data_IF_582760052938
#
_entry.id   IF_582760052938
#
_cell.length_a   1.000
_cell.length_b   1.000
_cell.length_c   1.000
_cell.angle_alpha   90.00
_cell.angle_beta   90.00
_cell.angle_gamma   90.00
#
_symmetry.space_group_name_H-M   'P 1'
#
loop_
_entity.id
_entity.type
_entity.pdbx_description
1 polymer ?
#
# COMPACT_ATOMS: atom_id res chain seq x y z
N UNK A 1 -5.50 -21.48 14.98
CA UNK A 1 -5.74 -20.54 13.78
C UNK A 1 -5.34 -19.12 14.69
N UNK A 2 -4.45 -17.97 14.10
CA UNK A 2 -4.02 -17.04 14.43
C UNK A 2 -4.82 -16.13 13.96
N UNK A 3 -5.11 -15.01 14.92
CA UNK A 3 -5.93 -13.44 14.64
C UNK A 3 -5.13 -12.71 13.84
N UNK A 4 -4.38 -12.85 13.22
CA UNK A 4 -3.20 -12.12 12.31
C UNK A 4 -2.29 -12.78 11.28
N UNK A 5 -2.71 -12.78 10.19
CA UNK A 5 -1.74 -13.37 9.24
C UNK A 5 -0.77 -12.31 8.78
N UNK A 6 0.90 -12.17 9.27
CA UNK A 6 1.61 -10.90 8.35
C UNK A 6 1.63 -11.74 6.84
N UNK A 7 1.67 -10.95 6.57
CA UNK A 7 2.26 -11.70 4.64
C UNK A 7 3.42 -10.78 4.12
N UNK A 8 4.20 -11.76 3.93
CA UNK A 8 5.57 -11.08 3.79
C UNK A 8 6.28 -11.87 2.16
N UNK A 9 6.40 -10.65 1.53
CA UNK A 9 7.02 -11.05 -0.28
C UNK A 9 8.41 -10.58 -0.05
N UNK A 10 8.93 -11.53 -0.70
CA UNK A 10 10.48 -11.48 0.00
C UNK A 10 11.42 -11.35 -1.74
N UNK A 11 12.02 -10.60 -2.01
CA UNK A 11 13.31 -11.07 -3.24
C UNK A 11 14.87 -10.40 -2.94
N UNK A 12 16.21 -11.42 -2.36
CA UNK A 12 16.97 -11.12 -2.18
C UNK A 12 17.20 -9.58 -1.35
N UNK A 13 16.74 -9.94 0.03
CA UNK A 13 16.46 -9.19 1.04
C UNK A 13 17.45 -9.75 2.07
N UNK A 14 18.49 -9.89 2.02
CA UNK A 14 19.50 -10.61 3.21
C UNK A 14 20.10 -9.55 3.89
N UNK A 15 19.90 -8.79 3.50
CA UNK A 15 20.48 -7.70 4.43
C UNK A 15 19.65 -6.59 5.29
N UNK A 16 18.36 -7.03 5.13
CA UNK A 16 17.50 -6.35 6.17
C UNK A 16 17.09 -7.38 6.53
N UNK A 17 16.13 -8.68 5.74
CA UNK A 17 15.30 -9.50 6.22
C UNK A 17 15.42 -9.84 8.06
N UNK A 18 16.26 -10.28 8.63
CA UNK A 18 16.53 -9.93 10.02
C UNK A 18 16.07 -9.63 10.71
N UNK A 19 16.73 -8.18 10.59
CA UNK A 19 16.13 -6.87 11.12
C UNK A 19 14.69 -6.70 11.30
N UNK A 20 13.76 -7.11 10.20
CA UNK A 20 12.88 -7.18 10.05
C UNK A 20 12.01 -8.28 10.99
N UNK A 21 11.76 -9.43 11.03
CA UNK A 21 11.58 -10.85 11.51
C UNK A 21 11.79 -10.40 12.60
N UNK A 22 12.91 -10.21 13.34
CA UNK A 22 12.76 -9.59 14.98
C UNK A 22 12.67 -8.74 15.21
N UNK A 23 11.41 -7.78 14.59
CA UNK A 23 10.91 -6.71 15.07
C UNK A 23 9.53 -7.20 14.96
N UNK A 24 8.96 -8.23 14.23
CA UNK A 24 8.13 -9.47 14.15
C UNK A 24 7.72 -9.61 15.91
N UNK A 25 8.86 -10.66 15.84
CA UNK A 25 8.73 -11.21 16.89
C UNK A 25 9.04 -10.74 18.56
N UNK A 26 9.35 -9.05 18.41
CA UNK A 26 9.01 -8.11 19.70
C UNK A 26 7.74 -7.34 19.45
N UNK A 27 6.74 -8.24 18.60
CA UNK A 27 5.65 -7.55 18.73
C UNK A 27 5.24 -7.93 20.36
N UNK A 28 4.12 -6.94 20.79
CA UNK A 28 3.44 -7.11 22.29
C UNK A 28 2.23 -7.72 21.58
N UNK A 29 1.31 -7.85 20.79
CA UNK A 29 0.57 -9.17 20.43
C UNK A 29 0.79 -10.28 19.43
N UNK A 30 0.73 -11.39 19.99
CA UNK A 30 1.62 -12.11 20.19
C UNK A 30 0.69 -13.51 19.11
N UNK A 31 -0.64 -13.06 19.25
CA UNK A 31 -1.71 -14.41 18.17
C UNK A 31 -1.26 -13.72 16.67
N UNK A 32 -0.18 -13.61 16.04
CA UNK A 32 -0.26 -13.91 14.22
C UNK A 32 0.61 -15.10 14.15
N UNK A 33 0.42 -14.70 12.58
CA UNK A 33 1.46 -16.40 11.75
C UNK A 33 1.89 -15.39 10.43
N UNK A 34 3.34 -15.34 10.28
CA UNK A 34 4.30 -14.63 9.19
C UNK A 34 4.08 -15.69 8.05
N UNK A 35 2.88 -15.43 7.04
CA UNK A 35 3.22 -16.17 6.04
C UNK A 35 4.29 -15.61 4.64
N UNK A 36 5.26 -16.25 4.60
CA UNK A 36 6.50 -15.39 3.57
C UNK A 36 6.20 -16.38 2.40
N UNK A 37 6.42 -15.76 0.95
CA UNK A 37 6.83 -16.16 -0.60
C UNK A 37 7.96 -15.24 -0.82
N UNK A 38 8.42 -15.78 -1.20
CA UNK A 38 9.89 -15.41 -2.23
C UNK A 38 9.62 -15.48 -3.60
N UNK A 39 10.23 -14.54 -4.25
CA UNK A 39 10.08 -14.40 -5.42
C UNK A 39 11.40 -14.93 -6.27
N UNK A 40 11.86 -15.98 -5.61
CA UNK A 40 13.37 -16.53 -6.35
C UNK A 40 14.94 -15.66 -6.00
N UNK A 41 14.68 -15.46 -5.08
CA UNK A 41 15.94 -14.88 -4.51
C UNK A 41 17.16 -15.87 -4.42
N UNK A 42 18.72 -15.06 -4.64
CA UNK A 42 19.50 -15.68 -4.97
C UNK A 42 20.78 -15.51 -4.06
N UNK A 43 20.47 -14.77 -2.80
CA UNK A 43 21.13 -14.40 -1.87
C UNK A 43 20.83 -15.21 -0.35
N UNK A 44 21.08 -14.51 0.38
CA UNK A 44 21.32 -15.87 1.66
C UNK A 44 20.01 -15.40 1.93
N UNK A 45 18.55 -14.88 1.43
CA UNK A 45 17.48 -14.34 2.03
C UNK A 45 16.89 -15.34 2.59
N UNK A 46 16.52 -16.97 1.50
CA UNK A 46 15.69 -17.94 2.22
C UNK A 46 16.79 -18.90 2.87
N UNK A 47 17.98 -18.54 3.61
CA UNK A 47 18.39 -19.62 4.49
C UNK A 47 18.48 -19.05 5.61
N UNK A 48 18.32 -17.55 5.62
CA UNK A 48 17.78 -16.64 6.89
C UNK A 48 16.48 -16.57 7.44
N UNK A 49 15.43 -17.07 6.21
CA UNK A 49 13.99 -17.39 6.97
C UNK A 49 13.85 -18.93 7.48
N UNK A 50 14.76 -19.41 6.80
CA UNK A 50 14.62 -20.91 7.21
C UNK A 50 15.09 -20.99 8.68
N UNK A 51 16.33 -20.43 8.90
CA UNK A 51 16.52 -20.58 10.42
C UNK A 51 15.57 -19.73 11.31
N UNK A 52 14.85 -18.85 11.28
CA UNK A 52 14.27 -18.02 11.52
C UNK A 52 12.62 -19.35 11.90
N UNK A 53 12.30 -19.88 10.87
CA UNK A 53 11.54 -20.84 10.99
C UNK A 53 11.28 -21.96 11.72
N UNK A 54 12.77 -22.90 11.74
CA UNK A 54 12.96 -23.85 12.79
C UNK A 54 12.93 -23.16 14.03
N UNK A 55 12.83 -21.94 14.45
CA UNK A 55 12.70 -21.83 15.85
C UNK A 55 11.47 -21.21 16.34
N UNK A 56 10.81 -20.50 15.15
CA UNK A 56 9.78 -20.17 15.83
C UNK A 56 8.49 -20.46 14.99
N UNK A 57 7.61 -21.38 15.24
CA UNK A 57 6.36 -22.02 14.69
C UNK A 57 5.17 -20.97 14.37
N UNK A 58 5.37 -19.61 14.11
CA UNK A 58 3.99 -18.94 13.93
C UNK A 58 5.10 -18.51 12.28
N UNK A 59 6.51 -18.31 12.27
CA UNK A 59 6.42 -18.21 10.92
C UNK A 59 6.90 -19.47 9.80
N UNK A 60 5.83 -19.15 8.32
CA UNK A 60 5.68 -20.26 7.74
C UNK A 60 6.32 -20.20 6.65
N UNK A 61 6.90 -20.46 5.46
CA UNK A 61 7.46 -20.16 4.48
C UNK A 61 6.54 -21.31 3.23
N UNK A 62 6.10 -20.59 2.39
CA UNK A 62 5.43 -21.17 1.11
C UNK A 62 6.44 -21.42 0.49
N UNK A 63 6.44 -22.79 -0.17
CA UNK A 63 7.17 -22.93 -1.47
C UNK A 63 6.47 -23.60 -1.97
N UNK A 64 5.67 -23.27 -3.10
CA UNK A 64 4.93 -23.41 -4.30
C UNK A 64 5.29 -23.51 -5.69
N UNK A 65 6.64 -22.78 -5.95
CA UNK A 65 7.38 -23.12 -6.85
C UNK A 65 7.43 -21.86 -7.85
N UNK A 66 6.14 -21.27 -7.68
CA UNK A 66 6.11 -19.85 -8.15
C UNK A 66 6.94 -18.74 -8.08
N UNK A 67 7.08 -18.21 -9.41
CA UNK A 67 7.81 -16.69 -9.27
C UNK A 67 7.41 -15.96 -10.39
N UNK A 68 6.82 -14.76 -9.59
CA UNK A 68 5.96 -13.54 -10.68
C UNK A 68 7.68 -12.35 -10.92
N UNK A 69 8.40 -12.68 -10.14
CA UNK A 69 9.50 -10.96 -11.23
C UNK A 69 8.38 -9.89 -10.84
N UNK A 70 7.67 -9.88 -9.71
CA UNK A 70 6.94 -8.43 -9.22
C UNK A 70 6.41 -8.30 -7.98
N UNK A 71 6.79 -7.73 -7.42
CA UNK A 71 6.60 -7.42 -5.78
C UNK A 71 4.85 -7.48 -5.30
N UNK A 72 4.28 -6.78 -6.17
CA UNK A 72 2.68 -6.72 -6.56
C UNK A 72 1.83 -7.80 -6.52
N UNK A 73 2.52 -8.80 -7.18
CA UNK A 73 2.22 -10.18 -7.63
C UNK A 73 2.31 -10.99 -6.93
N UNK A 74 3.35 -10.93 -6.08
CA UNK A 74 4.01 -11.56 -4.78
C UNK A 74 2.84 -11.77 -3.74
N UNK A 75 3.13 -10.37 -3.70
CA UNK A 75 1.84 -9.88 -1.93
C UNK A 75 0.46 -10.14 -2.51
N UNK A 76 -0.35 -10.04 -3.44
CA UNK A 76 -1.20 -10.38 -4.29
C UNK A 76 -1.71 -11.96 -4.39
N UNK A 77 -0.56 -12.73 -4.55
CA UNK A 77 -0.27 -14.26 -4.28
C UNK A 77 -0.48 -14.78 -3.00
N UNK A 78 -0.21 -13.86 -1.94
CA UNK A 78 0.06 -14.65 -0.82
C UNK A 78 -1.28 -13.78 0.04
N UNK A 79 -2.14 -13.50 -0.66
CA UNK A 79 -3.90 -13.40 0.00
C UNK A 79 -4.06 -14.74 -0.22
N UNK A 80 -4.26 -15.52 -1.17
CA UNK A 80 -4.79 -16.73 -1.70
C UNK A 80 -4.17 -17.65 -0.31
N UNK A 81 -3.21 -17.73 0.53
CA UNK A 81 -2.48 -18.36 1.62
C UNK A 81 -3.45 -17.93 2.84
N UNK A 82 -3.85 -17.02 3.07
CA UNK A 82 -4.02 -16.37 4.33
C UNK A 82 -5.87 -16.66 5.04
N UNK A 83 -5.94 -17.12 5.59
CA UNK A 83 -7.30 -17.63 6.75
C UNK A 83 -7.39 -16.66 7.95
N UNK A 84 -6.35 -16.02 8.75
CA UNK A 84 -6.97 -15.46 9.43
C UNK A 84 -8.11 -14.08 9.57
N UNK A 85 -8.74 -13.97 10.47
CA UNK A 85 -9.51 -12.91 10.81
C UNK A 85 -8.96 -11.22 10.33
N UNK A 86 -8.12 -11.40 10.28
CA UNK A 86 -7.06 -10.60 9.95
C UNK A 86 -5.83 -10.44 9.87
N UNK A 87 -5.20 -9.57 8.06
CA UNK A 87 -4.12 -9.52 7.61
C UNK A 87 -3.58 -7.94 7.75
N UNK A 88 -2.19 -8.24 7.47
CA UNK A 88 -1.21 -7.06 7.38
C UNK A 88 -0.18 -7.03 6.27
N UNK A 89 0.07 -6.41 5.40
CA UNK A 89 1.24 -6.74 4.45
C UNK A 89 2.45 -6.13 5.22
N UNK A 90 3.87 -7.22 4.78
CA UNK A 90 5.30 -6.52 5.65
C UNK A 90 6.14 -6.41 4.51
N UNK A 91 6.82 -5.31 4.35
CA UNK A 91 8.12 -5.16 3.72
C UNK A 91 9.09 -5.57 4.17
N UNK A 92 10.00 -6.30 3.62
CA UNK A 92 11.29 -6.86 3.80
C UNK A 92 12.71 -6.48 4.99
N UNK A 93 12.34 -4.76 4.37
CA UNK A 93 13.66 -3.79 4.70
C UNK A 93 12.95 -3.15 5.71
N UNK A 94 11.67 -3.15 6.87
CA UNK A 94 11.76 -2.41 7.45
C UNK A 94 11.74 -2.71 9.19
N UNK A 95 11.42 -1.84 10.18
CA UNK A 95 11.28 -2.18 11.21
C UNK A 95 10.37 -1.81 11.94
N UNK A 96 9.59 -2.94 12.43
CA UNK A 96 8.42 -2.64 13.00
C UNK A 96 8.59 -2.10 14.91
N UNK A 97 7.91 -1.08 15.40
CA UNK A 97 7.53 -0.53 16.50
C UNK A 97 6.52 -1.71 17.54
N UNK A 98 7.26 -2.22 18.53
CA UNK A 98 6.72 -3.41 19.22
C UNK A 98 5.37 -3.35 19.67
N UNK A 99 4.68 -2.22 19.42
CA UNK A 99 3.28 -1.84 19.77
C UNK A 99 2.51 -1.67 18.43
N UNK A 100 3.47 -1.88 17.25
CA UNK A 100 2.10 -2.21 15.74
C UNK A 100 0.75 -3.00 16.11
N UNK A 101 1.11 -4.11 15.63
CA UNK A 101 -0.01 -5.00 15.57
C UNK A 101 -1.16 -5.03 16.41
N UNK A 102 -0.41 -4.49 17.98
CA UNK A 102 -1.70 -4.77 18.64
C UNK A 102 -2.64 -3.30 18.60
N UNK A 103 -1.86 -2.25 18.31
CA UNK A 103 -2.69 -0.84 17.90
C UNK A 103 -3.67 -0.78 16.79
N UNK A 104 -3.19 -1.76 15.71
CA UNK A 104 -3.44 -1.55 14.50
C UNK A 104 -4.72 -2.70 15.01
N UNK A 105 -5.03 -4.41 15.18
CA UNK A 105 -5.78 -4.89 15.89
C UNK A 105 -7.50 -3.65 16.41
N UNK A 106 -6.80 -3.57 17.42
CA UNK A 106 -7.98 -2.52 18.19
C UNK A 106 -8.59 -1.59 17.27
N UNK A 107 -8.44 -0.92 16.23
CA UNK A 107 -8.44 -0.23 15.14
C UNK A 107 -9.55 -1.19 14.53
N UNK A 108 -9.25 -1.77 14.18
CA UNK A 108 -9.85 -2.47 13.12
C UNK A 108 -11.00 -3.69 14.19
N UNK A 109 -10.69 -4.57 15.09
CA UNK A 109 -11.59 -5.36 15.77
C UNK A 109 -12.68 -4.63 16.50
N UNK A 110 -12.29 -3.41 16.37
CA UNK A 110 -13.84 -2.59 17.30
C UNK A 110 -14.52 -2.14 16.13
N UNK A 111 -14.67 -2.53 14.94
CA UNK A 111 -15.49 -1.99 13.65
C UNK A 111 -16.93 -3.69 13.26
N UNK A 112 -17.56 -3.29 12.65
CA UNK A 112 -18.46 -4.48 11.82
C UNK A 112 -17.60 -5.34 11.05
N UNK A 113 -16.65 -6.29 11.37
CA UNK A 113 -16.17 -7.29 10.43
C UNK A 113 -16.42 -8.40 9.50
N UNK A 114 -18.13 -8.08 9.35
CA UNK A 114 -18.53 -8.58 8.40
C UNK A 114 -18.81 -8.24 7.03
N UNK A 115 -18.21 -6.27 7.59
CA UNK A 115 -18.27 -6.02 5.93
C UNK A 115 -16.69 -5.53 5.81
N UNK A 116 -16.25 -4.93 4.02
CA UNK A 116 -14.91 -4.82 4.19
C UNK A 116 -14.55 -4.05 5.06
N UNK A 117 -13.27 -3.84 5.70
CA UNK A 117 -12.42 -2.70 6.50
C UNK A 117 -10.90 -3.14 6.40
N UNK A 118 -10.69 -1.56 5.83
CA UNK A 118 -8.73 -1.86 6.37
C UNK A 118 -8.69 -0.34 7.84
N UNK A 119 -7.61 -0.28 8.23
CA UNK A 119 -7.53 0.90 9.33
C UNK A 119 -5.60 0.34 8.67
N UNK A 120 -5.11 1.78 8.41
CA UNK A 120 -3.37 1.96 7.96
C UNK A 120 -2.94 3.34 9.25
N UNK A 121 -1.86 3.58 9.42
CA UNK A 121 -1.01 4.21 9.84
C UNK A 121 -0.04 4.80 9.23
N UNK A 122 0.75 5.93 9.85
CA UNK A 122 2.18 6.53 9.38
C UNK A 122 3.19 5.52 9.57
N UNK A 123 4.56 5.85 8.93
CA UNK A 123 5.70 5.57 9.52
C UNK A 123 6.60 6.90 9.55
N UNK A 124 7.73 6.35 10.00
CA UNK A 124 8.91 7.42 10.56
C UNK A 124 9.60 7.13 9.00
N UNK A 125 10.33 7.77 8.39
CA UNK A 125 11.46 7.67 7.46
C UNK A 125 12.48 7.30 8.12
N UNK A 126 12.98 6.15 8.07
CA UNK A 126 14.67 5.97 8.91
C UNK A 126 15.54 5.72 7.50
N UNK A 127 16.33 6.45 7.69
CA UNK A 127 18.43 6.34 6.82
C UNK A 127 18.76 5.76 7.57
N UNK A 128 19.49 4.54 7.16
CA UNK A 128 20.76 3.89 7.80
C UNK A 128 21.95 4.76 7.94
N UNK A 129 22.00 4.89 6.61
CA UNK A 129 23.24 5.78 6.54
C UNK A 129 24.09 6.78 7.25
N UNK A 130 22.86 7.57 7.32
CA UNK A 130 23.05 8.40 8.46
C UNK A 130 21.39 8.59 9.31
N UNK A 131 22.13 7.61 10.64
CA UNK A 131 20.86 7.11 10.83
C UNK A 131 20.01 8.45 12.16
N UNK A 132 19.22 8.79 11.17
CA UNK A 132 18.25 9.66 11.46
C UNK A 132 16.98 9.10 11.48
N UNK A 133 16.05 9.78 12.51
CA UNK A 133 14.89 9.09 11.97
C UNK A 133 13.93 10.61 11.63
N UNK A 134 13.28 11.03 10.79
CA UNK A 134 12.91 11.67 9.98
C UNK A 134 11.51 11.95 9.43
N UNK A 135 10.60 12.93 9.70
CA UNK A 135 9.34 13.34 9.52
C UNK A 135 8.18 12.23 9.60
N UNK A 136 7.57 12.06 8.26
CA UNK A 136 6.48 11.13 8.29
C UNK A 136 6.59 10.40 6.98
N UNK A 137 6.73 9.11 6.27
CA UNK A 137 6.78 8.80 5.19
C UNK A 137 5.79 8.93 4.85
N UNK A 138 4.56 9.02 4.65
CA UNK A 138 2.97 9.39 3.96
C UNK A 138 2.83 10.96 4.06
N UNK A 139 2.47 11.97 3.17
CA UNK A 139 1.55 13.24 3.68
C UNK A 139 0.74 13.38 2.87
N UNK A 140 0.33 11.72 2.67
CA UNK A 140 -1.64 12.14 1.95
C UNK A 140 -2.34 10.45 2.72
N UNK A 141 -3.10 11.20 3.78
CA UNK A 141 -3.96 10.62 4.36
C UNK A 141 -5.26 9.99 4.07
N UNK A 142 -5.86 9.51 2.76
CA UNK A 142 -6.79 9.38 2.24
C UNK A 142 -7.95 8.50 3.17
N UNK A 143 -8.86 9.32 2.76
CA UNK A 143 -10.15 7.69 3.36
C UNK A 143 -11.25 8.17 2.64
N UNK A 144 -11.12 8.85 1.48
CA UNK A 144 -12.47 8.65 0.35
C UNK A 144 -11.71 8.07 -1.12
N UNK A 145 -12.40 7.68 -1.92
CA UNK A 145 -12.29 7.23 -3.02
C UNK A 145 -11.92 8.52 -3.68
N UNK A 146 -11.93 9.33 -3.79
CA UNK A 146 -11.88 10.75 -4.93
C UNK A 146 -10.38 10.92 -4.40
N UNK A 147 -10.03 10.75 -3.46
CA UNK A 147 -8.23 10.96 -2.73
C UNK A 147 -7.08 10.28 -3.35
N UNK A 148 -7.99 8.39 -3.38
CA UNK A 148 -7.21 8.08 -3.93
C UNK A 148 -7.26 7.86 -5.67
N UNK A 149 -7.97 8.07 -5.82
CA UNK A 149 -7.94 8.39 -7.47
C UNK A 149 -6.99 8.80 -8.17
N UNK A 150 -6.99 10.07 -7.44
CA UNK A 150 -5.48 11.01 -7.80
C UNK A 150 -3.71 10.65 -7.49
N UNK A 151 -4.03 9.79 -6.77
CA UNK A 151 -2.32 9.50 -5.96
C UNK A 151 -1.85 8.02 -7.28
N UNK A 152 -0.49 8.29 -7.70
CA UNK A 152 0.58 7.04 -8.40
C UNK A 152 0.76 6.21 -7.09
N UNK A 153 0.17 6.00 -6.05
CA UNK A 153 0.37 4.71 -5.42
C UNK A 153 -1.05 4.98 -4.11
N UNK A 154 -1.15 3.70 -3.83
CA UNK A 154 -2.01 3.30 -2.68
C UNK A 154 -1.20 4.10 -1.13
N UNK A 155 -2.02 3.72 0.19
CA UNK A 155 -1.15 3.65 1.00
C UNK A 155 0.19 2.55 1.63
N UNK A 156 1.17 2.89 1.88
CA UNK A 156 2.13 1.67 2.33
C UNK A 156 1.38 0.75 2.78
N UNK A 157 1.81 -0.39 1.94
CA UNK A 157 1.51 -1.96 2.03
C UNK A 157 1.55 -2.42 3.50
N UNK A 158 2.63 -2.23 3.97
CA UNK A 158 3.22 -2.66 5.37
C UNK A 158 3.01 -1.61 6.45
N UNK A 159 1.89 -0.78 6.20
CA UNK A 159 1.06 0.21 6.98
C UNK A 159 -0.17 0.15 7.16
N UNK A 160 -1.22 -0.94 6.55
CA UNK A 160 -2.29 -1.31 5.96
C UNK A 160 -2.57 -2.85 6.66
N UNK A 161 -3.45 -2.08 7.67
CA UNK A 161 -4.39 -3.87 8.33
C UNK A 161 -5.51 -4.00 7.33
N UNK A 162 -6.27 -5.03 7.45
CA UNK A 162 -7.18 -5.15 6.45
C UNK A 162 -8.10 -6.67 6.88
N UNK A 163 -9.23 -6.77 7.03
CA UNK A 163 -9.94 -7.67 7.43
C UNK A 163 -10.49 -8.90 6.63
N UNK A 164 -10.84 -10.23 6.81
CA UNK A 164 -11.01 -11.14 5.85
C UNK A 164 -12.24 -10.67 4.97
N UNK A 165 -12.93 -10.01 5.03
CA UNK A 165 -13.81 -9.62 4.11
C UNK A 165 -13.33 -9.04 3.06
N UNK A 166 -12.13 -8.19 3.42
CA UNK A 166 -12.09 -6.92 2.55
C UNK A 166 -10.83 -7.94 1.24
N UNK A 167 -10.25 -9.03 2.12
CA UNK A 167 -9.38 -9.48 1.60
C UNK A 167 -10.10 -10.64 0.41
N UNK A 168 -11.23 -11.35 0.82
CA UNK A 168 -12.11 -12.17 0.14
C UNK A 168 -12.45 -11.73 -1.25
N UNK A 169 -12.83 -10.26 -1.07
CA UNK A 169 -12.84 -9.64 -2.29
C UNK A 169 -11.28 -9.57 -3.67
N UNK A 170 -10.35 -9.09 -2.73
CA UNK A 170 -9.45 -8.65 -3.55
C UNK A 170 -8.42 -10.18 -4.05
N UNK A 171 -9.01 -11.39 -3.35
CA UNK A 171 -8.36 -12.36 -3.76
C UNK A 171 -8.59 -12.58 -5.37
N UNK A 172 -10.32 -12.04 -5.81
CA UNK A 172 -10.19 -11.84 -7.14
C UNK A 172 -9.06 -11.07 -8.24
N UNK A 173 -8.03 -11.00 -8.01
CA UNK A 173 -6.68 -9.97 -8.74
C UNK A 173 -7.21 -9.38 -10.17
N UNK A 174 -7.39 -7.85 -10.31
CA UNK A 174 -7.59 -7.44 -10.92
C UNK A 174 -6.25 -7.69 -12.46
N UNK A 175 -6.47 -7.99 -13.40
CA UNK A 175 -5.59 -8.19 -14.66
C UNK A 175 -4.08 -7.11 -14.52
N UNK A 176 -4.47 -6.14 -14.60
CA UNK A 176 -3.22 -5.21 -14.48
C UNK A 176 -3.22 -4.71 -12.80
N UNK A 177 -2.03 -4.70 -12.51
CA UNK A 177 -2.19 -4.20 -10.94
C UNK A 177 -0.84 -3.34 -11.00
N UNK A 178 -0.69 -2.40 -10.45
CA UNK A 178 0.14 -1.29 -10.35
C UNK A 178 0.80 -1.34 -9.35
N UNK A 179 0.33 -1.74 -7.88
CA UNK A 179 0.87 -2.29 -6.64
C UNK A 179 -0.64 -2.64 -5.66
N UNK A 180 0.10 -3.61 -5.07
CA UNK A 180 -1.11 -4.61 -3.92
C UNK A 180 -1.48 -3.31 -3.07
N UNK A 181 -0.67 -2.86 -2.59
CA UNK A 181 -1.93 -1.42 -1.55
C UNK A 181 -2.82 -0.25 -2.59
N UNK A 182 -2.14 -0.46 -3.67
CA UNK A 182 -3.21 0.35 -4.55
C UNK A 182 -4.78 -0.48 -4.57
N UNK A 183 -4.42 -1.14 -4.96
CA UNK A 183 -5.83 -2.65 -5.34
C UNK A 183 -6.84 -2.87 -3.62
N UNK A 184 -5.74 -2.60 -2.33
CA UNK A 184 -6.73 -2.81 -1.04
C UNK A 184 -6.94 -1.74 -0.79
N UNK A 185 -6.34 -0.59 -1.27
CA UNK A 185 -6.36 0.77 -0.29
C UNK A 185 -8.14 1.38 -1.43
N UNK A 186 -8.46 1.26 -2.71
CA UNK A 186 -9.29 1.14 -3.39
C UNK A 186 -10.64 0.23 -3.05
N UNK A 187 -10.22 -0.74 -3.12
CA UNK A 187 -11.44 -2.00 -2.33
C UNK A 187 -12.11 -1.12 -1.51
N UNK A 188 -10.83 -0.73 -0.37
CA UNK A 188 -11.72 -0.55 0.88
C UNK A 188 -12.61 0.46 0.99
N UNK A 189 -11.73 1.15 -0.13
CA UNK A 189 -12.61 2.70 -0.06
C UNK A 189 -14.24 2.73 -0.77
N UNK A 190 -14.19 1.90 -1.82
CA UNK A 190 -15.37 1.29 -2.58
C UNK A 190 -16.27 0.44 -1.87
N UNK A 191 -15.77 -0.55 -1.06
CA UNK A 191 -16.77 -1.63 -0.85
C UNK A 191 -16.85 -1.49 0.43
N UNK A 192 -16.24 -0.65 1.16
CA UNK A 192 -16.68 -0.71 2.84
C UNK A 192 -15.78 0.53 3.34
N UNK A 193 -14.97 0.58 4.33
CA UNK A 193 -14.42 2.06 5.01
C UNK A 193 -12.77 1.80 5.01
N UNK A 194 -11.94 3.01 4.87
CA UNK A 194 -10.98 2.95 5.12
C UNK A 194 -10.48 3.69 6.29
N UNK A 195 -9.80 3.54 7.67
CA UNK A 195 -9.67 4.69 8.44
C UNK A 195 -8.00 4.95 8.73
N UNK A 196 -7.67 6.24 8.94
CA UNK A 196 -6.18 6.65 9.26
C UNK A 196 -6.34 6.39 10.78
N UNK A 197 -5.22 5.56 11.77
CA UNK A 197 -4.71 5.47 12.63
C UNK A 197 -3.88 6.80 13.03
N UNK A 198 -3.93 7.63 14.02
CA UNK A 198 -3.02 8.72 13.53
C UNK A 198 -1.74 8.48 14.75
N UNK A 199 -0.91 7.54 14.19
CA UNK A 199 0.31 6.58 14.87
C UNK A 199 1.52 6.41 13.82
N UNK A 200 2.43 6.50 14.39
CA UNK A 200 3.54 6.23 13.88
C UNK A 200 4.16 4.85 14.00
N UNK A 201 4.11 3.56 13.27
CA UNK A 201 4.22 2.48 13.69
C UNK A 201 5.05 1.53 13.18
N UNK A 202 5.94 2.12 12.53
CA UNK A 202 7.31 1.63 11.76
C UNK A 202 8.33 2.41 11.52
N UNK A 203 9.66 2.27 11.53
CA UNK A 203 10.86 3.05 10.97
C UNK A 203 10.71 2.16 9.28
N UNK A 204 10.30 3.27 8.74
CA UNK A 204 10.41 2.88 7.06
C UNK A 204 11.37 3.10 6.35
N UNK A 205 12.39 2.10 6.40
CA UNK A 205 13.70 2.42 5.34
C UNK A 205 13.85 2.84 4.14
N UNK A 206 14.55 3.64 4.04
CA UNK A 206 14.74 4.56 2.81
C UNK A 206 16.35 4.05 1.73
N UNK A 207 16.58 3.37 0.68
CA UNK A 207 18.02 2.83 0.91
C UNK A 207 17.87 2.98 -0.67
N UNK A 208 19.06 2.92 -2.02
CA UNK A 208 19.03 3.52 -3.17
C UNK A 208 17.78 1.83 -4.00
N UNK A 209 18.01 0.86 -2.99
CA UNK A 209 17.46 -0.16 -3.93
C UNK A 209 15.61 -0.06 -3.39
N UNK A 210 15.24 0.91 -2.79
CA UNK A 210 13.95 0.80 -2.04
C UNK A 210 12.83 1.42 -3.60
N UNK A 211 11.86 0.91 -3.89
CA UNK A 211 10.99 1.23 -4.34
C UNK A 211 10.57 2.48 -4.47
N UNK A 212 10.52 3.76 -3.63
CA UNK A 212 9.85 4.86 -3.25
C UNK A 212 11.35 5.72 -3.41
N UNK A 213 12.38 5.19 -3.72
CA UNK A 213 13.76 6.24 -3.81
C UNK A 213 14.47 6.64 -2.71
N UNK A 214 15.51 7.89 -3.05
CA UNK A 214 15.86 8.99 -2.20
C UNK A 214 14.87 9.92 -1.75
N UNK A 215 15.10 10.27 -0.72
CA UNK A 215 14.43 11.97 0.15
C UNK A 215 14.90 12.93 -1.23
N UNK A 216 14.29 13.53 -1.44
CA UNK A 216 14.86 14.86 -1.96
C UNK A 216 15.56 16.08 -0.83
N UNK A 217 16.80 16.52 -1.28
CA UNK A 217 17.37 16.73 -0.39
C UNK A 217 17.09 18.72 0.30
N UNK A 218 17.04 19.16 -1.18
CA UNK A 218 16.61 20.63 -1.32
C UNK A 218 15.02 21.05 -1.34
N UNK A 219 14.57 22.55 -1.31
CA UNK A 219 13.43 22.87 -1.55
C UNK A 219 13.24 22.62 -2.24
N UNK A 220 13.79 23.30 -3.33
CA UNK A 220 14.00 23.23 -4.80
C UNK A 220 13.67 21.84 -5.21
N UNK A 221 14.27 20.84 -4.76
CA UNK A 221 14.01 19.63 -5.25
C UNK A 221 12.49 18.94 -5.22
N UNK A 222 11.90 19.73 -4.26
CA UNK A 222 10.50 19.53 -3.96
C UNK A 222 9.53 19.96 -4.85
N UNK A 223 9.97 21.44 -5.16
CA UNK A 223 9.40 22.18 -6.04
C UNK A 223 9.29 22.22 -7.25
N UNK A 224 10.66 22.19 -8.15
CA UNK A 224 11.11 21.96 -9.59
C UNK A 224 10.10 20.67 -10.08
N UNK A 225 9.71 19.57 -9.83
CA UNK A 225 9.00 18.83 -10.12
C UNK A 225 7.79 18.57 -10.00
N UNK A 226 6.91 20.11 -9.63
CA UNK A 226 5.75 20.18 -9.95
C UNK A 226 5.54 21.10 -11.16
N UNK A 227 6.49 21.81 -11.47
CA UNK A 227 6.61 22.60 -12.88
C UNK A 227 7.52 21.97 -13.88
N UNK A 228 7.91 20.39 -13.71
CA UNK A 228 7.60 19.65 -14.81
C UNK A 228 7.12 19.08 -15.56
N UNK A 229 6.73 19.59 -16.74
CA UNK A 229 5.68 19.60 -17.77
C UNK A 229 5.70 17.85 -18.26
N UNK A 230 6.98 17.62 -18.60
CA UNK A 230 6.81 16.04 -19.31
C UNK A 230 6.89 15.43 -18.75
N UNK A 231 5.91 15.25 -17.24
CA UNK A 231 5.38 14.21 -16.51
C UNK A 231 4.14 14.55 -16.48
N UNK A 232 3.21 13.38 -16.01
CA UNK A 232 1.93 13.05 -15.79
C UNK A 232 1.70 13.71 -14.56
N UNK A 233 0.18 13.77 -14.68
CA UNK A 233 -0.27 14.20 -13.06
C UNK A 233 -0.77 12.93 -12.66
N UNK A 234 -1.15 11.62 -13.34
CA UNK A 234 -1.10 10.09 -13.14
C UNK A 234 -0.09 9.15 -13.93
N UNK A 235 0.43 8.09 -13.52
CA UNK A 235 0.87 7.10 -14.26
C UNK A 235 0.54 6.70 -14.89
N UNK A 236 0.89 6.08 -16.54
CA UNK A 236 0.15 4.95 -17.28
C UNK A 236 -0.27 3.36 -16.50
N UNK A 237 0.90 3.38 -16.08
CA UNK A 237 0.19 2.14 -15.01
C UNK A 237 -0.32 2.09 -13.86
N UNK A 238 -0.93 2.84 -13.26
CA UNK A 238 -1.85 3.75 -12.18
C UNK A 238 -2.94 3.82 -12.92
N UNK A 239 -3.17 4.16 -14.00
CA UNK A 239 -4.01 4.70 -14.73
C UNK A 239 -4.68 3.41 -15.13
N UNK A 240 -4.05 2.74 -16.08
CA UNK A 240 -4.83 1.19 -16.14
C UNK A 240 -5.09 0.33 -15.53
N UNK A 241 -4.43 0.40 -13.82
CA UNK A 241 -4.95 -0.56 -12.96
C UNK A 241 -6.26 -0.18 -11.81
N UNK A 242 -6.77 1.36 -11.91
CA UNK A 242 -7.57 1.57 -11.82
C UNK A 242 -8.97 1.17 -13.27
N UNK A 243 -8.62 1.76 -14.46
CA UNK A 243 -9.32 0.55 -14.99
C UNK A 243 -9.85 -0.77 -14.93
N UNK A 244 -8.92 -1.64 -14.87
CA UNK A 244 -8.88 -2.98 -14.58
C UNK A 244 -9.49 -3.20 -13.17
N UNK A 245 -9.20 -2.27 -12.87
CA UNK A 245 -9.79 -2.46 -10.89
C UNK A 245 -11.63 -2.73 -11.40
N UNK A 246 -12.20 -1.02 -11.96
CA UNK A 246 -13.58 -1.31 -12.50
C UNK A 246 -13.95 -1.99 -12.99
N UNK A 247 -13.37 -2.73 -13.96
CA UNK A 247 -13.32 -4.07 -14.94
C UNK A 247 -14.03 -5.09 -13.86
N UNK A 248 -12.81 -5.83 -13.30
CA UNK A 248 -12.54 -6.53 -12.42
C UNK A 248 -13.70 -6.84 -11.55
N UNK A 249 -14.40 -5.34 -10.92
CA UNK A 249 -15.16 -5.55 -9.66
C UNK A 249 -16.12 -5.02 -10.38
N UNK A 250 -16.68 -4.81 -11.78
CA UNK A 250 -17.84 -3.91 -11.51
C UNK A 250 -19.40 -4.02 -10.99
N UNK A 251 -19.49 -5.83 -11.35
CA UNK A 251 -20.90 -6.40 -10.20
C UNK A 251 -21.24 -5.80 -9.37
N UNK A 252 -19.76 -5.65 -8.53
CA UNK A 252 -19.93 -5.10 -7.00
C UNK A 252 -19.88 -3.83 -6.68
N UNK A 253 -19.58 -3.06 -7.80
CA UNK A 253 -19.30 -1.47 -7.55
C UNK A 253 -20.89 -1.02 -7.86
N UNK A 254 -21.00 0.20 -6.87
CA UNK A 254 -22.49 0.66 -6.72
C UNK A 254 -22.72 1.84 -7.81
N UNK A 255 -24.04 2.25 -7.91
CA UNK A 255 -23.96 3.46 -9.49
C UNK A 255 -23.11 4.27 -8.66
N UNK A 256 -22.98 5.24 -7.24
CA UNK A 256 -22.91 6.12 -6.93
C UNK A 256 -21.23 5.92 -7.34
N UNK A 257 -20.63 5.12 -7.04
CA UNK A 257 -19.51 4.76 -7.19
C UNK A 257 -18.30 4.73 -8.41
N UNK A 258 -19.33 3.94 -9.68
CA UNK A 258 -19.22 4.47 -10.98
C UNK A 258 -19.34 5.42 -11.49
N UNK A 259 -20.40 6.55 -10.87
CA UNK A 259 -20.77 7.76 -11.64
C UNK A 259 -18.88 8.49 -10.88
N UNK A 260 -18.47 8.30 -9.98
CA UNK A 260 -16.97 8.53 -9.45
C UNK A 260 -16.00 7.72 -10.18
N UNK A 261 -15.85 6.76 -10.85
CA UNK A 261 -15.18 6.35 -11.70
C UNK A 261 -15.27 6.81 -13.07
N UNK A 262 -16.34 7.10 -13.60
CA UNK A 262 -16.49 7.62 -14.95
C UNK A 262 -16.19 8.98 -15.07
N UNK A 263 -16.56 9.95 -13.92
CA UNK A 263 -16.32 11.31 -13.72
C UNK A 263 -14.42 11.45 -13.90
N UNK A 264 -14.35 10.50 -13.11
CA UNK A 264 -12.29 10.37 -13.27
C UNK A 264 -11.97 10.36 -14.89
N UNK A 265 -12.24 9.34 -15.21
CA UNK A 265 -12.18 9.20 -16.41
C UNK A 265 -12.07 10.17 -17.63
N UNK A 266 -13.32 10.93 -17.20
CA UNK A 266 -13.21 11.96 -18.20
C UNK A 266 -12.10 12.73 -18.07
N UNK A 267 -11.23 12.78 -17.47
CA UNK A 267 -10.11 13.63 -17.15
C UNK A 267 -9.30 13.37 -18.22
N UNK A 268 -8.98 12.64 -18.68
CA UNK A 268 -8.36 12.24 -20.18
C UNK A 268 -8.73 13.09 -21.48
N UNK A 269 -9.74 13.30 -21.48
CA UNK A 269 -10.73 13.79 -22.74
C UNK A 269 -10.71 14.83 -22.15
N UNK A 270 -10.56 15.73 -21.40
CA UNK A 270 -10.93 17.46 -21.05
C UNK A 270 -9.73 17.75 -21.28
N UNK A 271 -9.89 19.33 -21.93
CA UNK A 271 -8.60 20.35 -21.89
C UNK A 271 -8.04 20.56 -20.31
N UNK A 272 -6.63 21.02 -20.32
CA UNK A 272 -6.11 21.31 -18.97
C UNK A 272 -6.97 22.39 -17.95
N UNK A 273 -8.26 23.56 -18.92
CA UNK A 273 -8.53 24.15 -17.80
C UNK A 273 -9.93 23.66 -17.03
N UNK A 274 -10.79 23.10 -17.89
CA UNK A 274 -12.29 22.23 -18.06
C UNK A 274 -11.03 21.01 -17.10
N UNK A 275 -10.30 20.48 -16.49
CA UNK A 275 -10.07 19.64 -16.05
C UNK A 275 -9.96 20.22 -14.79
N UNK A 276 -8.98 21.32 -14.32
CA UNK A 276 -8.70 22.05 -13.47
C UNK A 276 -9.96 22.73 -12.63
N UNK A 277 -10.65 22.96 -13.16
CA UNK A 277 -12.23 23.52 -12.90
C UNK A 277 -13.33 22.34 -12.01
N UNK A 278 -12.94 21.11 -13.16
CA UNK A 278 -13.34 19.98 -13.04
C UNK A 278 -13.47 19.50 -11.38
N UNK A 279 -11.95 19.40 -10.81
CA UNK A 279 -11.04 19.37 -9.77
C UNK A 279 -12.07 19.73 -8.58
N UNK A 280 -12.41 21.03 -8.65
CA UNK A 280 -13.07 21.82 -7.54
C UNK A 280 -14.20 21.63 -7.38
N UNK A 281 -15.16 21.64 -8.40
CA UNK A 281 -16.05 21.02 -8.66
C UNK A 281 -16.88 19.70 -8.25
N UNK A 282 -16.08 18.79 -8.16
CA UNK A 282 -16.26 17.64 -7.95
C UNK A 282 -15.15 17.00 -6.84
N UNK A 283 -14.82 18.04 -6.48
CA UNK A 283 -14.03 17.80 -4.75
C UNK A 283 -12.78 16.48 -5.24
N UNK A 284 -12.13 16.73 -6.07
CA UNK A 284 -11.00 15.37 -5.73
C UNK A 284 -9.53 16.61 -5.25
N UNK A 285 -8.93 15.48 -4.75
CA UNK A 285 -7.47 16.34 -4.38
C UNK A 285 -6.42 15.38 -4.16
N UNK A 286 -5.55 16.15 -3.90
CA UNK A 286 -4.40 15.51 -4.09
C UNK A 286 -3.24 16.38 -2.87
N UNK A 287 -2.83 15.17 -1.70
CA UNK A 287 -2.44 15.97 -0.72
C UNK A 287 -3.62 16.39 0.38
N UNK A 288 -4.84 15.94 0.52
CA UNK A 288 -6.09 16.78 1.10
C UNK A 288 -6.05 18.34 0.53
N UNK A 289 -5.44 18.52 -0.64
CA UNK A 289 -5.89 19.90 -1.14
C UNK A 289 -6.37 19.84 -2.94
N UNK A 290 -7.65 20.29 -2.85
CA UNK A 290 -8.00 20.44 -4.69
C UNK A 290 -7.12 21.18 -5.17
N UNK A 291 -6.60 22.42 -5.20
CA UNK A 291 -5.63 23.57 -5.61
C UNK A 291 -4.58 22.73 -6.03
N UNK A 292 -3.84 22.25 -5.25
CA UNK A 292 -2.61 21.58 -5.57
C UNK A 292 -2.69 20.70 -6.63
N UNK A 293 -4.05 19.34 -6.72
CA UNK A 293 -4.46 18.28 -8.05
C UNK A 293 -4.60 19.66 -9.40
N UNK A 294 -5.67 20.68 -9.50
CA UNK A 294 -5.99 21.71 -10.14
C UNK A 294 -4.15 22.12 -10.94
N UNK A 295 -3.65 22.49 -9.82
CA UNK A 295 -2.26 23.23 -10.33
C UNK A 295 -1.69 22.61 -11.24
N UNK A 296 -1.43 20.92 -10.82
CA UNK A 296 -1.05 19.96 -11.71
C UNK A 296 -1.52 19.68 -12.77
N UNK A 297 -3.36 19.63 -13.11
CA UNK A 297 -3.97 19.62 -14.00
C UNK A 297 -3.77 20.19 -15.27
N UNK A 298 -3.54 21.92 -14.53
CA UNK A 298 -3.20 22.43 -15.30
C UNK A 298 -1.89 22.88 -16.33
N UNK A 299 -0.75 22.05 -15.32
CA UNK A 299 0.59 22.08 -16.06
C UNK A 299 0.96 20.81 -16.78
N UNK A 300 0.13 19.55 -16.08
CA UNK A 300 0.67 18.42 -16.95
C UNK A 300 -0.32 17.62 -18.16
N UNK A 301 0.40 17.33 -18.58
CA UNK A 301 -1.57 15.74 -19.59
C UNK A 301 -1.30 15.26 -18.47
N UNK A 302 -2.70 14.68 -18.31
CA UNK A 302 -3.26 13.76 -17.26
C UNK A 302 -2.39 12.47 -17.24
N UNK A 303 -2.03 11.55 -18.36
CA UNK A 303 -1.84 10.43 -18.51
C UNK A 303 -0.97 10.14 -19.81
#
# INVERSE_FOLDING_TARGET
>A
MSKIDILLATYNGAEYIAAQVRSLQNQTFDDWCLLVHDDGSTDATLEILDGFAQTDSRIRIINDGKRFHNCALNFMHLLGFSEAPFCIFCDQDDIWLENKLQVMYDAIASKDNTKPHAVYSNSFVYNPDVPTISGSASLCLPTQLKDILSMNAGIQGCALMFNAALRNICRNVPKVVAMHDHVLTLAAAVFGSLTYVDRHLMLYRRHEMAVTGPTAKRLTDRIAPFFDSTKTVLEKKHYAAIYSFVETYDSLISDKDKAIFSDFFRFEREGRIRRALHVFVKGYKLYGRSSILAFKMLVRNFV
#
